data_IF_513727974437
#
_entry.id   IF_513727974437
#
_cell.length_a   1.000
_cell.length_b   1.000
_cell.length_c   1.000
_cell.angle_alpha   90.00
_cell.angle_beta   90.00
_cell.angle_gamma   90.00
#
_symmetry.space_group_name_H-M   'P 1'
#
loop_
_entity.id
_entity.type
_entity.pdbx_description
1 polymer ?
#
# COMPACT_ATOMS: atom_id res chain seq x y z
N UNK A 1 -3.21 12.97 2.80
CA UNK A 1 -3.20 12.05 2.07
C UNK A 1 -2.77 10.58 2.42
N UNK A 2 -1.36 10.68 2.77
CA UNK A 2 -0.84 9.62 3.16
C UNK A 2 -1.34 9.07 4.63
N UNK A 3 -1.75 9.72 5.38
CA UNK A 3 -2.79 9.22 6.93
C UNK A 3 -3.56 8.60 6.18
N UNK A 4 -4.33 8.95 5.13
CA UNK A 4 -5.81 8.54 4.92
C UNK A 4 -5.51 6.95 4.58
N UNK A 5 -4.61 7.12 3.47
CA UNK A 5 -4.29 5.82 2.81
C UNK A 5 -3.44 4.71 3.84
N UNK A 6 -2.69 5.29 4.80
CA UNK A 6 -2.48 4.26 6.02
C UNK A 6 -3.18 3.74 6.92
N UNK A 7 -4.41 4.77 7.00
CA UNK A 7 -5.26 4.16 8.30
C UNK A 7 -6.02 3.31 7.51
N UNK A 8 -6.02 2.74 6.40
CA UNK A 8 -7.44 1.87 5.18
C UNK A 8 -6.91 1.04 5.26
N UNK A 9 -5.33 0.92 5.09
CA UNK A 9 -4.20 -0.31 5.16
C UNK A 9 -3.94 -1.03 6.85
N UNK A 10 -4.08 -0.12 7.41
CA UNK A 10 -4.32 -0.37 8.87
C UNK A 10 -5.68 -0.97 9.51
N UNK A 11 -6.57 -0.53 8.91
CA UNK A 11 -7.87 -1.01 9.09
C UNK A 11 -7.95 -2.64 8.78
N UNK A 12 -7.64 -3.23 8.00
CA UNK A 12 -7.04 -4.39 7.57
C UNK A 12 -6.53 -5.29 8.49
N UNK A 13 -6.76 -6.43 9.16
CA UNK A 13 -6.12 -6.87 10.46
C UNK A 13 -4.88 -7.75 9.83
N UNK A 14 -3.73 -6.93 9.57
CA UNK A 14 -2.62 -7.41 9.49
C UNK A 14 -1.62 -6.95 10.69
N UNK A 15 -1.80 -7.39 11.74
CA UNK A 15 -0.96 -6.76 13.19
C UNK A 15 0.82 -6.78 12.82
N UNK A 16 0.65 -7.82 12.03
CA UNK A 16 2.39 -7.85 11.68
C UNK A 16 2.95 -6.87 10.38
N UNK A 17 2.12 -6.13 9.80
CA UNK A 17 2.25 -5.17 8.67
C UNK A 17 2.73 -3.91 9.17
N UNK A 18 4.21 -3.76 9.02
CA UNK A 18 4.78 -2.18 9.55
C UNK A 18 4.69 -1.33 8.02
N UNK A 19 3.96 -0.11 8.41
CA UNK A 19 3.82 0.59 7.55
C UNK A 19 4.84 2.31 7.68
N UNK A 20 5.58 2.50 7.03
CA UNK A 20 6.71 3.52 6.60
C UNK A 20 6.47 4.43 5.82
N UNK A 21 5.75 5.79 6.37
CA UNK A 21 5.28 6.82 5.63
C UNK A 21 7.00 8.46 5.84
N UNK A 22 7.46 8.16 4.67
CA UNK A 22 8.34 8.67 4.49
C UNK A 22 8.13 10.10 3.51
N UNK A 23 8.50 11.04 4.29
CA UNK A 23 7.85 12.38 3.11
C UNK A 23 8.62 12.56 2.06
N UNK A 24 8.21 12.96 1.18
CA UNK A 24 8.56 13.38 -0.55
C UNK A 24 7.91 14.52 -0.89
N UNK A 25 8.84 15.42 -1.62
CA UNK A 25 8.71 16.44 -2.62
C UNK A 25 7.85 16.31 -3.79
N UNK A 26 7.78 17.45 -4.44
CA UNK A 26 7.13 17.30 -6.07
C UNK A 26 6.55 16.58 -6.18
N UNK A 27 5.11 16.41 -5.46
CA UNK A 27 4.29 15.66 -5.53
C UNK A 27 4.01 14.36 -5.76
N UNK A 28 5.34 13.65 -5.01
CA UNK A 28 5.25 12.37 -5.19
C UNK A 28 4.33 11.71 -4.23
N UNK A 29 3.55 10.59 -4.68
CA UNK A 29 3.05 9.56 -4.11
C UNK A 29 3.24 8.46 -4.94
N UNK A 30 4.23 7.57 -3.87
CA UNK A 30 4.31 6.07 -4.41
C UNK A 30 4.02 4.90 -2.90
N UNK A 31 3.75 3.64 -3.57
CA UNK A 31 3.43 2.58 -2.17
C UNK A 31 4.12 1.62 -3.08
N UNK A 32 5.12 1.09 -1.69
CA UNK A 32 5.44 0.05 -1.85
C UNK A 32 5.35 -0.98 -1.17
N UNK A 33 5.34 -2.46 -1.72
CA UNK A 33 4.96 -3.74 -0.42
C UNK A 33 6.35 -4.66 -0.94
N UNK A 34 6.78 -4.69 0.28
CA UNK A 34 8.33 -5.55 0.29
C UNK A 34 9.31 -4.81 -0.60
N UNK A 35 9.58 -3.97 -0.94
CA UNK A 35 10.00 -3.16 -2.11
C UNK A 35 10.05 -2.73 -3.28
N UNK A 36 8.92 -3.44 -3.57
CA UNK A 36 7.82 -3.79 -4.97
C UNK A 36 7.08 -2.88 -4.99
N UNK A 37 7.45 -1.98 -5.66
CA UNK A 37 6.47 -0.60 -6.56
C UNK A 37 4.83 -0.98 -6.93
N UNK A 38 3.78 -0.44 -6.05
CA UNK A 38 2.70 -1.08 -6.45
C UNK A 38 2.27 0.15 -7.03
N UNK A 39 2.35 1.28 -6.79
CA UNK A 39 1.43 2.31 -7.11
C UNK A 39 2.61 3.90 -7.57
N UNK A 40 2.70 4.75 -8.11
CA UNK A 40 2.89 5.49 -8.66
C UNK A 40 2.15 6.66 -9.16
N UNK A 41 2.30 8.29 -8.66
CA UNK A 41 1.14 8.97 -9.04
C UNK A 41 1.84 9.22 -10.40
N UNK A 42 2.42 9.30 -10.58
CA UNK A 42 3.24 9.95 -12.25
C UNK A 42 3.43 9.10 -12.97
N UNK A 43 2.95 7.80 -13.12
CA UNK A 43 2.66 7.04 -14.42
C UNK A 43 2.08 7.64 -14.85
N UNK A 44 2.27 7.03 -16.66
CA UNK A 44 1.38 7.72 -17.57
C UNK A 44 -0.39 6.66 -17.51
N UNK A 45 -1.06 7.39 -17.41
CA UNK A 45 -2.46 6.67 -16.96
C UNK A 45 -3.23 6.70 -15.96
N UNK A 46 -2.27 7.53 -14.29
CA UNK A 46 -2.77 8.07 -13.50
C UNK A 46 -3.80 9.11 -13.37
N UNK A 47 -5.18 8.89 -13.34
CA UNK A 47 -5.84 10.36 -14.15
C UNK A 47 -6.23 11.39 -12.78
N UNK A 48 -5.91 10.77 -11.23
CA UNK A 48 -6.56 11.46 -10.41
C UNK A 48 -5.55 12.37 -8.91
N UNK A 49 -5.56 13.35 -9.03
CA UNK A 49 -4.99 13.29 -7.22
C UNK A 49 -5.02 12.90 -6.58
N UNK A 50 -5.76 11.62 -6.15
CA UNK A 50 -6.40 10.72 -5.08
C UNK A 50 -6.22 9.45 -5.64
N UNK A 51 -5.35 8.65 -5.11
CA UNK A 51 -5.64 7.01 -5.22
C UNK A 51 -6.64 6.70 -5.66
N UNK A 52 -7.30 6.45 -7.18
CA UNK A 52 -8.55 6.08 -7.04
C UNK A 52 -9.29 4.92 -6.51
N UNK A 53 -10.53 4.69 -6.01
CA UNK A 53 -11.15 3.34 -5.11
C UNK A 53 -10.36 2.29 -5.78
N UNK A 54 -10.60 1.98 -7.14
CA UNK A 54 -9.63 1.03 -7.85
C UNK A 54 -8.51 1.09 -7.44
N UNK A 55 -7.19 1.42 -7.01
CA UNK A 55 -5.95 1.31 -6.98
C UNK A 55 -6.18 1.30 -5.61
N UNK A 56 -6.68 1.45 -4.40
CA UNK A 56 -6.75 0.89 -3.54
C UNK A 56 -6.92 -0.09 -3.01
N UNK A 57 -7.89 -0.79 -4.22
CA UNK A 57 -8.42 -2.06 -3.91
C UNK A 57 -6.82 -3.08 -4.54
N UNK A 58 -6.66 -2.14 -5.28
CA UNK A 58 -5.65 -3.02 -5.58
C UNK A 58 -4.22 -3.40 -4.86
N UNK A 59 -4.02 -2.37 -3.82
CA UNK A 59 -2.77 -2.31 -3.13
C UNK A 59 -3.52 -2.92 -1.61
N UNK A 60 -4.48 -3.15 -1.69
CA UNK A 60 -5.19 -4.21 -1.05
C UNK A 60 -5.20 -5.52 -1.12
N UNK A 61 -5.41 -5.75 -2.36
CA UNK A 61 -5.58 -7.63 -2.51
C UNK A 61 -4.21 -7.70 -2.97
N UNK A 62 -2.75 -6.99 -3.38
CA UNK A 62 -1.87 -7.36 -3.06
C UNK A 62 -1.47 -7.97 -2.13
N UNK A 63 -1.67 -7.02 -1.22
CA UNK A 63 -1.22 -7.41 0.53
C UNK A 63 -1.85 -8.44 1.15
N UNK A 64 -2.84 -8.99 0.53
CA UNK A 64 -3.73 -10.04 0.77
C UNK A 64 -2.99 -11.02 -0.25
N UNK A 65 -2.84 -11.29 -1.32
CA UNK A 65 -1.87 -12.25 -1.54
C UNK A 65 -0.74 -12.60 -1.20
N UNK A 66 0.12 -11.38 -0.74
CA UNK A 66 1.40 -11.86 0.48
C UNK A 66 1.52 -12.70 1.85
N UNK A 67 0.06 -12.21 2.70
CA UNK A 67 -0.22 -13.07 3.23
C UNK A 67 -0.79 -13.97 3.48
N UNK A 68 -2.07 -14.48 2.27
CA UNK A 68 -2.62 -15.53 2.12
C UNK A 68 -1.67 -17.08 1.66
N UNK A 69 -0.24 -16.64 0.91
CA UNK A 69 0.59 -17.25 0.37
C UNK A 69 1.72 -17.45 1.26
N UNK A 70 1.81 -16.65 2.34
CA UNK A 70 2.68 -16.90 4.04
C UNK A 70 1.99 -18.47 4.27
N UNK A 71 3.35 -19.17 4.48
CA UNK A 71 2.70 -20.39 5.41
C UNK A 71 2.75 -19.78 6.86
N UNK A 72 1.85 -20.04 8.09
CA UNK A 72 1.41 -19.51 9.24
C UNK A 72 3.07 -19.40 9.71
N UNK A 73 3.43 -18.76 10.79
CA UNK A 73 4.56 -17.98 10.64
C UNK A 73 4.72 -18.89 11.96
N UNK A 74 5.47 -19.97 12.09
CA UNK A 74 5.77 -20.73 12.98
C UNK A 74 6.14 -19.56 14.36
N UNK A 75 5.38 -19.84 15.37
CA UNK A 75 5.36 -19.06 16.62
C UNK A 75 6.97 -19.21 17.53
N UNK A 76 7.21 -17.70 17.48
CA UNK A 76 8.40 -17.60 18.13
C UNK A 76 7.92 -16.99 19.50
#
# INVERSE_FOLDING_TARGET
MAVSVAAELSSINYRETAITLTPSDSGRFEVYLDGKKLYDRKEPGAVDFLPALKEIHKIRDAIREVFDAAPPAAAH
#
